data_IF_115280182316
#
_entry.id   IF_115280182316
#
_cell.length_a   1.000
_cell.length_b   1.000
_cell.length_c   1.000
_cell.angle_alpha   90.00
_cell.angle_beta   90.00
_cell.angle_gamma   90.00
#
_symmetry.space_group_name_H-M   'P 1'
#
loop_
_entity.id
_entity.type
_entity.pdbx_description
1 polymer ?
#
# COMPACT_ATOMS: atom_id res chain seq x y z
N UNK A 1 -9.71 16.55 -5.97
CA UNK A 1 -10.49 15.70 -6.68
C UNK A 1 -11.38 14.61 -6.33
N UNK A 2 -10.55 14.14 -4.89
CA UNK A 2 -11.73 13.81 -4.59
C UNK A 2 -12.46 14.14 -3.11
N UNK A 3 -13.64 14.21 -2.88
CA UNK A 3 -14.06 14.29 -1.54
C UNK A 3 -13.72 13.70 -0.57
N UNK A 4 -13.65 14.12 0.39
CA UNK A 4 -13.42 13.50 1.60
C UNK A 4 -14.87 13.05 2.04
N UNK A 5 -14.82 11.90 2.36
CA UNK A 5 -16.58 10.88 2.47
C UNK A 5 -16.90 11.41 3.95
N UNK A 6 -16.38 12.24 4.84
CA UNK A 6 -17.00 12.78 5.74
C UNK A 6 -17.66 14.08 5.65
N UNK A 7 -17.12 14.73 4.80
CA UNK A 7 -17.96 15.73 3.91
C UNK A 7 -19.21 15.18 2.68
N UNK A 8 -19.34 14.37 2.54
CA UNK A 8 -20.55 13.60 1.73
C UNK A 8 -21.62 13.28 2.70
N UNK A 9 -23.19 13.91 1.90
CA UNK A 9 -24.36 13.61 2.84
C UNK A 9 -24.82 12.15 2.65
N UNK A 10 -23.98 11.31 3.08
CA UNK A 10 -24.26 10.03 3.46
C UNK A 10 -24.01 9.62 4.82
N UNK A 11 -24.36 8.13 4.89
CA UNK A 11 -24.34 7.98 5.99
C UNK A 11 -23.09 7.12 6.06
N UNK A 12 -22.44 7.01 7.40
CA UNK A 12 -21.07 6.03 7.13
C UNK A 12 -21.29 5.28 8.09
N UNK A 13 -20.57 3.76 7.95
CA UNK A 13 -18.97 3.62 7.21
C UNK A 13 -19.83 3.08 5.90
N UNK A 14 -19.22 3.42 4.66
CA UNK A 14 -19.94 3.47 3.46
C UNK A 14 -19.19 1.88 2.57
N UNK A 15 -19.71 1.92 1.67
CA UNK A 15 -18.69 0.78 0.87
C UNK A 15 -18.34 1.45 -0.86
N UNK A 16 -17.09 1.07 -0.60
CA UNK A 16 -16.46 1.93 -2.32
C UNK A 16 -16.22 1.34 -2.98
N UNK A 17 -17.09 1.57 -4.11
CA UNK A 17 -17.08 0.70 -5.42
C UNK A 17 -15.92 2.11 -6.57
N UNK A 18 -15.17 1.60 -7.09
CA UNK A 18 -14.73 2.21 -8.19
C UNK A 18 -14.22 1.22 -9.39
N UNK A 19 -14.67 2.39 -10.58
CA UNK A 19 -13.86 1.90 -11.68
C UNK A 19 -13.23 3.24 -12.19
N UNK A 20 -11.81 3.14 -11.90
CA UNK A 20 -11.07 4.62 -11.79
C UNK A 20 -10.05 4.36 -13.05
N UNK A 21 -9.82 5.79 -13.46
CA UNK A 21 -8.50 5.39 -14.50
C UNK A 21 -7.31 5.05 -13.81
N UNK A 22 -6.61 4.53 -14.76
CA UNK A 22 -5.06 3.59 -14.13
C UNK A 22 -4.37 4.19 -13.49
N UNK A 23 -4.10 6.13 -14.19
CA UNK A 23 -3.46 6.91 -13.37
C UNK A 23 -2.93 7.36 -11.77
N UNK A 24 -4.49 7.46 -12.06
CA UNK A 24 -4.86 7.66 -10.24
C UNK A 24 -5.04 6.46 -9.35
N UNK A 25 -4.98 5.34 -9.71
CA UNK A 25 -4.71 4.03 -8.69
C UNK A 25 -4.31 4.32 -7.07
N UNK A 26 -3.59 4.62 -7.56
CA UNK A 26 -2.39 4.84 -5.77
C UNK A 26 -2.81 6.00 -5.46
N UNK A 27 -3.02 7.17 -5.71
CA UNK A 27 -3.58 8.48 -4.70
C UNK A 27 -4.89 8.09 -4.49
N UNK A 28 -6.08 7.02 -5.03
CA UNK A 28 -7.14 6.28 -4.66
C UNK A 28 -6.81 5.39 -3.23
N UNK A 29 -5.79 4.99 -3.25
CA UNK A 29 -5.57 3.68 -2.56
C UNK A 29 -4.98 4.32 -0.90
N UNK A 30 -4.09 5.49 -1.18
CA UNK A 30 -3.67 6.33 -0.40
C UNK A 30 -4.80 7.40 0.46
N UNK A 31 -5.91 7.85 -0.35
CA UNK A 31 -6.61 8.01 0.31
C UNK A 31 -7.79 7.36 0.88
N UNK A 32 -8.15 6.48 0.56
CA UNK A 32 -8.37 5.12 1.60
C UNK A 32 -7.97 4.88 2.62
N UNK A 33 -6.89 4.99 3.04
CA UNK A 33 -6.24 5.13 4.32
C UNK A 33 -6.66 6.36 5.20
N UNK A 34 -6.53 7.42 4.59
CA UNK A 34 -6.76 8.37 4.87
C UNK A 34 -8.13 9.03 5.78
N UNK A 35 -8.67 7.84 4.92
CA UNK A 35 -10.86 7.84 5.63
C UNK A 35 -10.87 6.86 5.98
N UNK A 36 -9.64 6.02 6.92
CA UNK A 36 -10.17 4.51 7.24
C UNK A 36 -11.74 4.39 7.99
N UNK A 37 -11.78 5.72 8.61
CA UNK A 37 -13.30 5.52 9.98
C UNK A 37 -14.84 5.29 9.05
N UNK A 38 -14.25 6.15 7.29
CA UNK A 38 -15.73 6.55 6.72
C UNK A 38 -16.18 5.07 5.95
N UNK A 39 -15.40 4.61 5.95
CA UNK A 39 -15.72 3.24 5.06
C UNK A 39 -15.73 2.09 5.43
N UNK A 40 -16.70 0.70 5.34
CA UNK A 40 -16.12 -0.82 5.43
C UNK A 40 -15.70 -1.62 4.72
N UNK A 41 -15.22 -1.39 3.61
CA UNK A 41 -14.91 -1.81 2.46
C UNK A 41 -15.21 -0.80 1.17
N UNK A 42 -13.45 -1.73 0.37
CA UNK A 42 -13.60 -1.11 -1.07
C UNK A 42 -13.67 -1.77 -2.49
N UNK A 43 -13.84 -1.96 -3.40
CA UNK A 43 -13.51 -2.34 -4.16
C UNK A 43 -13.09 -2.06 -5.60
N UNK A 44 -11.70 -1.94 -6.24
CA UNK A 44 -11.31 -1.16 -6.99
C UNK A 44 -10.99 -2.02 -8.14
N UNK A 45 -11.47 -1.54 -9.30
CA UNK A 45 -10.81 -1.88 -10.82
C UNK A 45 -9.48 -1.29 -11.06
N UNK A 46 -8.24 -1.61 -11.24
CA UNK A 46 -7.09 -1.20 -11.43
C UNK A 46 -6.13 -2.14 -13.01
N UNK A 47 -5.17 -1.64 -13.09
CA UNK A 47 -4.23 -2.62 -13.86
C UNK A 47 -3.89 -3.61 -12.94
N UNK A 48 -3.84 -4.64 -13.83
CA UNK A 48 -3.43 -5.85 -12.81
C UNK A 48 -2.01 -5.71 -12.42
N UNK A 49 -0.91 -5.37 -12.89
CA UNK A 49 0.32 -5.09 -12.50
C UNK A 49 0.40 -4.34 -10.84
N UNK A 50 -0.50 -3.84 -10.54
CA UNK A 50 -0.85 -2.68 -9.44
C UNK A 50 -1.28 -3.72 -8.32
N UNK A 51 -2.35 -4.62 -8.96
CA UNK A 51 -2.70 -5.47 -8.30
C UNK A 51 -1.87 -6.59 -7.73
N UNK A 52 -1.39 -6.77 -8.31
CA UNK A 52 -0.05 -8.07 -7.83
C UNK A 52 1.04 -7.27 -6.71
N UNK A 53 1.47 -5.89 -7.30
CA UNK A 53 2.27 -5.35 -6.18
C UNK A 53 1.49 -5.02 -4.96
N UNK A 54 0.13 -4.73 -5.24
CA UNK A 54 -0.19 -4.77 -3.65
C UNK A 54 -0.53 -5.69 -2.81
N UNK A 55 -0.67 -7.39 -3.62
CA UNK A 55 -1.13 -8.59 -2.82
C UNK A 55 0.12 -8.89 -2.75
N UNK A 56 1.92 -8.33 -3.28
CA UNK A 56 2.96 -9.21 -3.35
C UNK A 56 3.07 -9.63 -2.09
N UNK A 57 4.42 -11.00 -1.85
CA UNK A 57 4.59 -11.50 -1.12
C UNK A 57 6.25 -10.36 -1.10
N UNK A 58 6.30 -11.10 0.17
CA UNK A 58 8.27 -10.41 1.01
C UNK A 58 8.93 -11.57 0.38
N UNK A 59 10.26 -10.87 -0.68
CA UNK A 59 11.35 -11.38 -1.37
C UNK A 59 11.07 -11.56 -2.68
N UNK A 60 9.66 -11.07 -3.31
CA UNK A 60 9.41 -11.04 -4.98
C UNK A 60 9.47 -9.76 -5.83
N UNK A 61 9.56 -9.50 -6.61
CA UNK A 61 10.07 -8.75 -7.72
C UNK A 61 9.10 -7.66 -7.35
N UNK A 62 7.65 -7.86 -7.52
CA UNK A 62 6.49 -6.92 -7.19
C UNK A 62 6.36 -6.45 -5.53
N UNK A 63 7.18 -6.83 -4.50
CA UNK A 63 7.03 -6.20 -3.61
C UNK A 63 7.36 -5.22 -3.03
N UNK A 64 7.28 -3.98 -3.01
CA UNK A 64 7.80 -2.57 -2.83
C UNK A 64 7.05 -2.06 -1.91
N UNK A 65 7.38 -0.55 -1.95
CA UNK A 65 6.78 0.60 -1.19
C UNK A 65 5.16 0.26 -0.94
N UNK A 66 4.72 0.63 -2.19
CA UNK A 66 3.30 0.54 -2.56
C UNK A 66 2.23 -0.87 -1.23
N UNK A 67 2.95 -2.07 -1.60
CA UNK A 67 3.04 -3.21 -1.16
C UNK A 67 2.75 -3.44 0.84
N UNK A 68 4.19 -2.25 0.98
CA UNK A 68 4.62 -2.22 2.54
C UNK A 68 3.64 -1.06 3.14
N UNK A 69 3.33 0.24 2.47
CA UNK A 69 2.87 1.14 3.04
C UNK A 69 1.63 0.89 3.25
N UNK A 70 0.29 0.24 1.78
CA UNK A 70 -1.04 -0.11 2.36
C UNK A 70 -1.12 -1.32 3.41
N UNK A 71 -0.40 -2.25 2.50
CA UNK A 71 -0.52 -3.38 3.95
C UNK A 71 -0.55 -3.32 5.13
N UNK A 72 0.16 -2.36 5.81
CA UNK A 72 0.26 -2.02 7.14
C UNK A 72 -1.27 -1.52 7.70
N UNK A 73 -2.02 -1.20 6.93
CA UNK A 73 -3.28 -0.42 7.17
C UNK A 73 -4.06 -1.45 6.71
N UNK A 74 -3.85 -2.05 5.34
CA UNK A 74 -5.41 -3.03 4.66
C UNK A 74 -4.95 -4.13 4.49
N UNK A 75 -5.95 -5.33 4.82
CA UNK A 75 -6.28 -6.42 4.13
C UNK A 75 -6.26 -6.74 2.45
N UNK A 76 -5.80 -7.06 1.42
CA UNK A 76 -5.82 -6.93 0.65
C UNK A 76 -6.23 -8.68 -0.27
N UNK A 77 -7.16 -8.07 -1.13
CA UNK A 77 -7.31 -9.93 -1.94
C UNK A 77 -7.87 -9.55 -3.53
N UNK A 78 -7.17 -9.82 -4.40
CA UNK A 78 -7.19 -9.90 -5.42
C UNK A 78 -8.72 -10.57 -5.87
N UNK A 79 -9.69 -10.05 -6.35
CA UNK A 79 -10.98 -11.35 -6.58
C UNK A 79 -10.70 -11.36 -7.74
N UNK A 80 -10.43 -11.00 -8.53
CA UNK A 80 -10.43 -11.87 -9.98
C UNK A 80 -9.69 -10.40 -11.35
N UNK A 81 -9.43 -11.45 -11.97
CA UNK A 81 -8.74 -10.63 -13.24
C UNK A 81 -9.68 -10.41 -14.47
N UNK A 82 -9.99 -9.27 -15.35
CA UNK A 82 -10.62 -9.08 -16.57
C UNK A 82 -9.67 -8.79 -17.48
N UNK A 83 -9.90 -9.93 -18.44
CA UNK A 83 -9.05 -9.24 -19.79
C UNK A 83 -9.67 -8.02 -20.75
N UNK A 84 -8.30 -7.75 -21.97
CA UNK A 84 -8.69 -6.13 -22.07
C UNK A 84 -10.05 -6.71 -23.14
N UNK A 85 -10.75 -7.68 -23.92
CA UNK A 85 -11.42 -7.93 -24.74
C UNK A 85 -12.77 -7.51 -24.12
N UNK A 86 -13.07 -7.24 -22.99
CA UNK A 86 -14.61 -7.15 -22.29
C UNK A 86 -14.70 -5.19 -22.34
N UNK A 87 -13.78 -4.69 -22.84
CA UNK A 87 -13.35 -3.08 -22.77
C UNK A 87 -13.50 -2.36 -24.18
N UNK A 88 -14.25 -1.36 -24.33
CA UNK A 88 -14.20 -0.10 -25.40
C UNK A 88 -14.00 0.83 -24.74
N UNK A 89 -12.84 1.73 -25.42
CA UNK A 89 -11.68 1.20 -26.06
C UNK A 89 -10.65 0.33 -25.22
N UNK A 90 -10.36 -0.83 -26.07
CA UNK A 90 -9.91 -1.86 -25.60
C UNK A 90 -8.54 -1.38 -24.37
N UNK A 91 -8.10 -1.92 -23.48
CA UNK A 91 -6.76 -1.39 -22.66
C UNK A 91 -6.10 -2.24 -23.31
N UNK A 92 -4.38 -1.75 -22.83
CA UNK A 92 -3.14 -2.93 -23.18
C UNK A 92 -3.03 -3.72 -22.65
N UNK A 93 -3.49 -3.98 -21.01
CA UNK A 93 -3.14 -4.43 -20.45
C UNK A 93 -4.35 -5.39 -19.43
N UNK A 94 -4.13 -6.58 -18.54
CA UNK A 94 -5.42 -6.71 -17.94
C UNK A 94 -5.56 -6.05 -16.67
N UNK A 95 -6.84 -5.98 -16.12
CA UNK A 95 -7.28 -5.68 -15.11
C UNK A 95 -7.75 -6.63 -14.00
N UNK A 96 -8.14 -5.71 -12.78
CA UNK A 96 -8.20 -6.92 -11.82
C UNK A 96 -9.23 -5.93 -10.86
N UNK A 97 -10.12 -6.68 -10.27
CA UNK A 97 -10.81 -6.10 -9.11
C UNK A 97 -10.09 -6.30 -7.78
N UNK A 98 -9.91 -5.70 -7.25
CA UNK A 98 -9.06 -5.44 -5.63
C UNK A 98 -10.12 -5.04 -4.31
N UNK A 99 -10.74 -6.24 -3.85
CA UNK A 99 -11.26 -5.71 -2.50
C UNK A 99 -10.16 -5.16 -1.01
N UNK A 100 -10.71 -4.05 -0.50
CA UNK A 100 -9.74 -3.52 0.68
C UNK A 100 -10.67 -3.99 1.50
N UNK A 101 -9.85 -4.27 2.89
CA UNK A 101 -10.86 -4.45 4.35
C UNK A 101 -9.74 -4.07 5.32
N UNK A 102 -10.35 -3.36 6.53
CA UNK A 102 -9.15 -2.41 7.15
C UNK A 102 -9.35 -3.89 8.13
N UNK A 103 -7.45 -3.90 8.67
CA UNK A 103 -6.74 -4.50 9.75
C UNK A 103 -7.88 -4.26 10.79
N UNK A 104 -8.17 -4.98 11.51
CA UNK A 104 -8.70 -5.16 13.20
C UNK A 104 -7.28 -4.58 13.76
N UNK A 105 -6.41 -4.90 13.68
CA UNK A 105 -5.33 -4.05 14.15
C UNK A 105 -4.09 -3.56 13.22
N UNK A 106 -3.74 -2.30 12.79
CA UNK A 106 -3.04 -2.01 11.86
C UNK A 106 -1.40 -2.03 12.54
N UNK A 107 -0.50 -2.36 11.59
CA UNK A 107 1.06 -2.51 11.99
C UNK A 107 1.41 -0.89 12.63
N UNK A 108 0.86 0.32 12.23
CA UNK A 108 1.28 1.46 12.40
C UNK A 108 0.37 2.13 13.15
N UNK A 109 0.07 2.71 14.12
CA UNK A 109 -0.69 3.95 14.86
C UNK A 109 -0.54 5.10 13.41
N UNK A 110 -1.61 6.29 13.31
CA UNK A 110 -2.07 7.04 12.84
C UNK A 110 -0.56 8.14 12.49
N UNK A 111 -0.24 8.96 14.33
CA UNK A 111 0.70 9.63 14.32
C UNK A 111 1.90 9.46 13.77
N UNK A 112 2.70 7.65 13.80
CA UNK A 112 3.42 6.99 13.05
C UNK A 112 3.30 7.27 11.54
N UNK A 113 2.47 7.43 11.08
CA UNK A 113 2.10 7.46 9.51
C UNK A 113 3.20 7.71 8.50
N UNK A 114 3.43 8.95 8.51
CA UNK A 114 3.97 10.28 8.03
C UNK A 114 5.75 9.96 7.83
N UNK A 115 6.28 9.38 9.73
CA UNK A 115 7.43 8.87 9.64
C UNK A 115 7.99 7.57 8.64
N UNK A 116 6.90 6.61 9.28
CA UNK A 116 6.92 5.36 8.46
C UNK A 116 6.76 5.49 6.83
N UNK A 117 6.03 5.86 6.47
CA UNK A 117 6.15 6.26 4.50
C UNK A 117 7.08 6.86 4.25
N UNK A 118 7.58 7.58 5.28
CA UNK A 118 9.07 8.19 4.66
C UNK A 118 10.01 7.69 4.59
N UNK A 119 10.21 6.42 5.69
CA UNK A 119 11.27 5.09 6.27
C UNK A 119 11.06 4.11 4.33
N UNK A 120 9.90 4.10 4.66
CA UNK A 120 9.43 3.00 3.41
C UNK A 120 10.02 3.81 1.79
N UNK A 121 10.00 4.47 1.74
CA UNK A 121 9.99 5.46 0.72
C UNK A 121 11.78 5.39 0.12
N UNK A 122 12.24 5.84 1.63
CA UNK A 122 13.31 6.07 1.44
C UNK A 122 14.55 4.47 1.34
N UNK A 123 13.84 3.70 2.16
CA UNK A 123 14.47 2.22 1.51
C UNK A 123 14.10 1.76 0.36
N UNK A 124 13.01 1.99 -0.05
CA UNK A 124 12.82 1.50 -1.72
C UNK A 124 13.69 2.66 -2.99
N UNK A 125 14.13 3.98 -2.72
CA UNK A 125 14.53 4.65 -3.70
C UNK A 125 15.48 3.72 -3.91
N UNK A 126 16.20 2.60 -3.85
CA UNK A 126 17.36 2.34 -4.37
C UNK A 126 17.26 0.83 -4.05
N UNK A 127 16.28 0.26 -4.46
CA UNK A 127 15.85 -1.11 -3.93
C UNK A 127 17.20 -1.83 -4.18
N UNK A 128 18.21 -2.00 -5.33
CA UNK A 128 19.22 -3.29 -5.02
C UNK A 128 20.32 -2.34 -3.81
N UNK A 129 20.15 -1.55 -3.33
CA UNK A 129 21.25 -1.31 -1.93
C UNK A 129 20.75 -1.57 -1.11
N UNK A 130 21.65 -2.11 -0.21
CA UNK A 130 21.06 -2.31 1.88
C UNK A 130 21.05 -1.50 2.20
N UNK A 131 20.53 -1.42 3.16
CA UNK A 131 19.04 -0.63 4.49
C UNK A 131 20.12 0.24 4.27
N UNK A 132 21.30 -0.18 5.00
CA UNK A 132 22.21 1.00 5.68
C UNK A 132 22.59 2.03 4.98
N UNK A 133 22.51 1.63 3.47
CA UNK A 133 23.23 2.66 2.55
C UNK A 133 21.67 3.31 2.27
N UNK A 134 20.58 3.03 2.07
CA UNK A 134 19.34 4.26 2.16
C UNK A 134 19.00 4.74 3.42
N UNK A 135 18.87 4.05 4.14
CA UNK A 135 18.13 4.64 5.51
C UNK A 135 19.70 5.67 6.31
N UNK A 136 20.86 5.68 5.69
CA UNK A 136 22.12 6.23 6.65
C UNK A 136 21.74 7.59 6.90
N UNK A 137 21.60 7.85 7.99
CA UNK A 137 21.90 9.37 8.73
C UNK A 137 19.91 9.44 9.38
N UNK A 138 19.03 8.27 9.09
CA UNK A 138 17.80 8.11 9.42
C UNK A 138 17.45 7.94 10.85
N UNK A 139 16.42 8.47 11.62
CA UNK A 139 16.49 8.45 13.33
C UNK A 139 15.89 7.04 13.90
N UNK A 140 16.52 5.83 13.28
CA UNK A 140 15.88 4.77 13.61
C UNK A 140 16.99 3.81 15.05
N UNK A 141 15.91 3.70 16.01
CA UNK A 141 16.43 3.11 17.55
C UNK A 141 17.27 2.23 17.35
N UNK A 142 18.42 2.59 18.05
CA UNK A 142 19.57 1.56 18.28
C UNK A 142 19.20 -0.15 18.45
N UNK A 143 18.38 -0.25 19.52
CA UNK A 143 18.13 -1.51 19.45
C UNK A 143 17.33 -2.49 18.30
N UNK A 144 16.26 -1.46 17.80
CA UNK A 144 16.06 -1.64 15.89
C UNK A 144 16.96 -2.34 14.96
N UNK A 145 18.02 -1.31 15.23
CA UNK A 145 19.05 -1.38 14.33
C UNK A 145 20.17 -2.84 14.99
N UNK A 146 19.99 -3.58 16.01
CA UNK A 146 20.40 -5.06 16.49
C UNK A 146 19.67 -5.78 15.92
N UNK A 147 17.95 -5.85 15.69
CA UNK A 147 17.55 -6.86 15.63
C UNK A 147 17.29 -6.80 14.25
N UNK A 148 17.32 -6.24 13.49
CA UNK A 148 16.87 -5.60 12.60
C UNK A 148 18.73 -5.82 10.98
N UNK A 149 18.96 -6.88 10.60
CA UNK A 149 20.29 -6.58 9.54
C UNK A 149 20.00 -5.97 9.05
N UNK A 150 20.68 -4.62 8.67
CA UNK A 150 20.76 -3.77 7.64
C UNK A 150 21.49 -3.77 6.95
N UNK A 151 22.37 -5.22 6.59
CA UNK A 151 23.04 -5.15 4.97
C UNK A 151 21.53 -5.85 4.42
N UNK A 152 20.48 -6.26 4.75
CA UNK A 152 19.51 -6.78 4.35
C UNK A 152 18.99 -5.77 2.86
N UNK A 153 18.37 -6.08 2.17
CA UNK A 153 17.59 -5.59 0.92
C UNK A 153 16.11 -5.23 1.64
N UNK A 154 15.56 -3.76 1.07
CA UNK A 154 14.17 -3.39 1.30
C UNK A 154 12.93 -4.83 1.27
N UNK A 155 13.37 -5.20 -0.42
CA UNK A 155 12.09 -6.31 -0.12
C UNK A 155 12.52 -7.62 0.55
N UNK A 156 13.28 -7.37 1.46
CA UNK A 156 13.35 -9.16 2.23
C UNK A 156 12.30 -8.19 3.38
N UNK A 157 12.57 -7.53 4.21
CA UNK A 157 11.59 -7.14 4.98
C UNK A 157 10.22 -7.28 5.14
N UNK A 158 9.45 -7.92 6.10
CA UNK A 158 8.33 -8.02 6.53
C UNK A 158 7.55 -6.54 6.78
N UNK A 159 6.13 -6.16 6.42
CA UNK A 159 5.47 -4.63 6.71
C UNK A 159 5.73 -4.54 8.70
N UNK A 160 5.95 -5.84 9.31
CA UNK A 160 5.99 -5.77 10.80
C UNK A 160 7.29 -5.27 11.19
N UNK A 161 8.99 -5.59 10.27
CA UNK A 161 10.09 -5.03 10.99
C UNK A 161 10.22 -3.71 10.56
N UNK A 162 9.66 -2.70 8.89
CA UNK A 162 9.68 -1.93 8.64
C UNK A 162 8.78 -1.07 9.69
N UNK A 163 7.41 -1.68 10.16
CA UNK A 163 6.67 -0.59 11.20
C UNK A 163 7.63 -0.33 12.65
N UNK A 164 8.02 -1.53 12.81
CA UNK A 164 9.24 -1.25 13.99
C UNK A 164 10.49 -0.52 14.09
N UNK A 165 10.35 0.20 13.24
CA UNK A 165 11.77 1.40 12.72
C UNK A 165 11.27 2.89 13.47
N UNK A 166 9.60 3.11 13.77
CA UNK A 166 8.90 4.05 14.17
C UNK A 166 8.55 4.24 15.87
#
# INVERSE_FOLDING_TARGET
LLEDIERMPIESPVRVIGNIPYNITSPIVFWLIEQLDYWEDAFIMMQKEVADRLTASVNTKAYGRLTVVVGAYLDIDQCFTIKPDVFIPKPKVDSAIVRFTKKALPSINDDKYLKFNKIVSAAFSQRRKMLRNTLKGWDIPKHIQEDIDFRRRPETLSIDEFASMV
#
